data_IF_487468156601
#
_entry.id   IF_487468156601
#
_cell.length_a   1.000
_cell.length_b   1.000
_cell.length_c   1.000
_cell.angle_alpha   90.00
_cell.angle_beta   90.00
_cell.angle_gamma   90.00
#
_symmetry.space_group_name_H-M   'P 1'
#
loop_
_entity.id
_entity.type
_entity.pdbx_description
1 polymer ?
#
# COMPACT_ATOMS: atom_id res chain seq x y z
N UNK A 1 -3.94 -12.06 -88.12
CA UNK A 1 -5.03 -11.41 -88.81
C UNK A 1 -5.91 -10.61 -88.24
N UNK A 2 -6.19 -9.39 -88.40
CA UNK A 2 -6.50 -8.58 -89.57
C UNK A 2 -8.21 -8.44 -89.93
N UNK A 3 -9.11 -8.47 -89.68
CA UNK A 3 -9.73 -7.21 -90.53
C UNK A 3 -10.69 -6.78 -89.27
N UNK A 4 -10.92 -5.69 -89.06
CA UNK A 4 -11.36 -4.06 -89.19
C UNK A 4 -12.65 -3.72 -89.98
N UNK A 5 -13.08 -3.06 -90.22
CA UNK A 5 -14.89 -2.44 -90.84
C UNK A 5 -15.39 -2.76 -90.63
N UNK A 6 -16.70 -1.75 -90.34
CA UNK A 6 -17.95 -1.42 -90.85
C UNK A 6 -18.59 -0.52 -89.91
N UNK A 7 -18.64 1.11 -89.94
CA UNK A 7 -19.79 1.83 -89.26
C UNK A 7 -20.74 2.55 -90.51
N UNK A 8 -21.63 3.68 -89.56
CA UNK A 8 -22.81 3.89 -90.23
C UNK A 8 -24.24 3.28 -89.92
N UNK A 9 -25.23 4.20 -89.58
CA UNK A 9 -25.41 5.66 -89.55
C UNK A 9 -27.12 5.36 -88.14
N UNK A 10 -26.81 6.73 -87.48
CA UNK A 10 -27.74 7.38 -86.76
C UNK A 10 -29.32 7.22 -86.78
N UNK A 11 -30.24 7.99 -85.70
CA UNK A 11 -30.08 8.47 -84.49
C UNK A 11 -31.31 7.59 -84.09
N UNK A 12 -31.39 8.19 -82.54
CA UNK A 12 -32.31 9.07 -81.49
C UNK A 12 -32.07 9.04 -79.88
N UNK A 13 -32.26 10.57 -79.49
CA UNK A 13 -32.50 10.89 -78.22
C UNK A 13 -32.53 10.05 -77.22
N UNK A 14 -32.20 9.83 -76.26
CA UNK A 14 -32.78 9.96 -74.63
C UNK A 14 -31.34 10.12 -73.89
N UNK A 15 -30.85 10.48 -72.91
CA UNK A 15 -30.36 10.84 -71.71
C UNK A 15 -31.17 9.26 -70.83
N UNK A 16 -29.36 8.83 -70.99
CA UNK A 16 -29.17 7.56 -69.74
C UNK A 16 -28.37 8.49 -68.24
N UNK A 17 -29.20 8.85 -67.60
CA UNK A 17 -28.52 9.16 -65.86
C UNK A 17 -28.26 8.06 -65.70
N UNK A 18 -27.03 7.40 -65.17
CA UNK A 18 -26.27 6.33 -64.60
C UNK A 18 -26.90 6.53 -63.33
N UNK A 19 -27.89 6.16 -63.07
CA UNK A 19 -28.84 5.87 -61.54
C UNK A 19 -27.59 4.76 -60.63
N UNK A 20 -26.72 4.90 -59.95
CA UNK A 20 -25.95 4.30 -59.05
C UNK A 20 -27.46 3.42 -58.03
N UNK A 21 -27.16 1.87 -57.79
CA UNK A 21 -27.80 2.01 -56.79
C UNK A 21 -27.50 2.39 -55.29
N UNK A 22 -27.52 3.40 -54.74
CA UNK A 22 -27.96 3.70 -53.70
C UNK A 22 -29.33 3.06 -53.11
N UNK A 23 -29.40 2.01 -52.79
CA UNK A 23 -30.39 1.48 -51.87
C UNK A 23 -30.53 1.83 -50.79
N UNK A 24 -31.22 3.22 -50.65
CA UNK A 24 -31.40 3.71 -49.06
C UNK A 24 -32.18 2.50 -48.09
N UNK A 25 -30.61 1.74 -47.55
CA UNK A 25 -31.90 0.93 -46.15
C UNK A 25 -32.67 2.17 -45.56
N UNK A 26 -33.65 1.56 -45.43
CA UNK A 26 -34.95 2.47 -44.94
C UNK A 26 -34.44 1.80 -43.52
N UNK A 27 -34.82 2.76 -42.09
CA UNK A 27 -34.36 2.17 -40.87
C UNK A 27 -35.26 1.14 -40.42
N UNK A 28 -34.68 -0.21 -39.51
CA UNK A 28 -35.89 -0.71 -39.41
C UNK A 28 -36.51 -0.09 -37.77
N UNK A 29 -38.32 -0.32 -38.25
CA UNK A 29 -38.68 0.08 -37.00
C UNK A 29 -38.38 -0.81 -35.84
N UNK A 30 -38.82 -0.37 -34.82
CA UNK A 30 -39.22 -1.07 -33.51
C UNK A 30 -40.58 -2.20 -33.78
N UNK A 31 -41.61 -1.96 -34.42
CA UNK A 31 -43.15 -2.16 -34.61
C UNK A 31 -42.54 -3.60 -35.55
N UNK A 32 -41.29 -3.18 -36.57
CA UNK A 32 -41.28 -4.81 -37.43
C UNK A 32 -40.75 -5.66 -36.48
N UNK A 33 -40.39 -5.37 -35.14
CA UNK A 33 -39.25 -6.54 -34.31
C UNK A 33 -40.00 -6.67 -33.44
N UNK A 34 -40.73 -6.97 -32.65
CA UNK A 34 -41.84 -7.16 -31.18
C UNK A 34 -41.61 -8.30 -30.58
N UNK A 35 -40.56 -9.56 -31.31
CA UNK A 35 -40.22 -10.57 -30.95
C UNK A 35 -39.37 -10.35 -30.23
N UNK A 36 -38.62 -9.06 -30.10
CA UNK A 36 -37.51 -8.89 -29.28
C UNK A 36 -37.69 -8.03 -28.27
N UNK A 37 -37.18 -8.33 -26.88
CA UNK A 37 -37.44 -8.11 -25.81
C UNK A 37 -36.62 -6.09 -25.51
N UNK A 38 -37.26 -5.76 -24.77
CA UNK A 38 -36.93 -4.19 -24.58
C UNK A 38 -35.10 -4.26 -24.87
N UNK A 39 -34.65 -4.52 -23.59
CA UNK A 39 -33.17 -4.77 -23.51
C UNK A 39 -32.40 -5.06 -24.59
N UNK A 40 -32.48 -6.46 -25.22
CA UNK A 40 -32.27 -6.81 -26.82
C UNK A 40 -32.28 -5.63 -27.37
N UNK A 41 -33.69 -5.09 -27.99
CA UNK A 41 -33.99 -4.22 -28.53
C UNK A 41 -32.77 -2.70 -28.40
N UNK A 42 -32.32 -2.43 -27.25
CA UNK A 42 -31.75 -1.41 -26.93
C UNK A 42 -30.41 -2.11 -27.30
N UNK A 43 -30.29 -3.06 -26.77
CA UNK A 43 -28.66 -3.47 -27.48
C UNK A 43 -28.45 -3.10 -28.93
N UNK A 44 -29.11 -4.17 -29.57
CA UNK A 44 -28.93 -3.79 -31.22
C UNK A 44 -28.88 -2.27 -31.58
N UNK A 45 -29.92 -1.13 -31.35
CA UNK A 45 -29.18 -0.10 -31.29
C UNK A 45 -27.82 0.61 -30.43
N UNK A 46 -27.58 -0.15 -29.32
CA UNK A 46 -26.17 0.48 -29.12
C UNK A 46 -25.17 -0.39 -30.18
N UNK A 47 -25.14 -1.59 -30.42
CA UNK A 47 -24.79 -2.29 -31.49
C UNK A 47 -24.29 -1.83 -32.72
N UNK A 48 -25.86 -1.05 -33.09
CA UNK A 48 -25.49 -0.27 -34.55
C UNK A 48 -24.43 0.69 -34.13
N UNK A 49 -24.78 1.59 -33.24
CA UNK A 49 -23.71 2.74 -32.81
C UNK A 49 -22.18 2.29 -33.27
N UNK A 50 -21.79 0.91 -32.79
CA UNK A 50 -20.51 0.31 -32.75
C UNK A 50 -20.40 0.28 -34.08
N UNK A 51 -21.34 -0.59 -35.16
CA UNK A 51 -20.68 -1.71 -36.19
C UNK A 51 -21.49 -1.00 -37.97
N UNK A 52 -22.91 -0.04 -37.25
CA UNK A 52 -23.19 1.17 -38.42
C UNK A 52 -24.76 0.34 -38.35
N UNK A 53 -25.98 1.40 -38.85
CA UNK A 53 -27.08 0.74 -38.90
C UNK A 53 -27.60 -0.16 -39.95
N UNK A 54 -26.85 0.25 -40.85
CA UNK A 54 -26.65 -1.02 -42.45
C UNK A 54 -26.55 -2.41 -42.34
N UNK A 55 -25.62 -2.39 -41.15
CA UNK A 55 -25.03 -3.99 -40.63
C UNK A 55 -26.06 -4.70 -40.12
N UNK A 56 -26.61 -3.90 -38.73
CA UNK A 56 -27.53 -4.34 -38.25
C UNK A 56 -28.96 -4.19 -38.68
N UNK A 57 -29.03 -3.82 -39.73
CA UNK A 57 -30.70 -3.70 -40.24
C UNK A 57 -30.42 -5.08 -41.68
N UNK A 58 -29.14 -5.44 -41.79
CA UNK A 58 -29.22 -6.70 -42.32
C UNK A 58 -29.26 -7.73 -41.72
N UNK A 59 -28.74 -7.77 -40.39
CA UNK A 59 -28.59 -8.66 -39.77
C UNK A 59 -30.37 -9.07 -39.21
N UNK A 60 -31.08 -8.10 -38.81
CA UNK A 60 -32.93 -7.84 -38.60
C UNK A 60 -33.75 -8.53 -39.99
N UNK A 61 -32.99 -8.22 -40.75
CA UNK A 61 -33.49 -8.98 -42.55
C UNK A 61 -33.65 -10.18 -42.71
N UNK A 62 -32.20 -10.86 -42.55
CA UNK A 62 -31.68 -12.29 -42.91
C UNK A 62 -31.64 -13.23 -42.05
N UNK A 63 -31.19 -12.40 -40.84
CA UNK A 63 -31.23 -14.30 -39.74
C UNK A 63 -32.37 -14.14 -39.30
N UNK A 64 -32.69 -15.28 -38.76
CA UNK A 64 -33.82 -15.88 -37.57
C UNK A 64 -34.34 -14.95 -36.61
N UNK A 65 -35.52 -14.83 -36.23
CA UNK A 65 -35.53 -14.37 -34.46
C UNK A 65 -34.33 -15.19 -33.70
N UNK A 66 -34.11 -16.13 -33.80
CA UNK A 66 -33.53 -16.85 -32.85
C UNK A 66 -31.98 -16.39 -32.84
N UNK A 67 -31.72 -16.34 -34.09
CA UNK A 67 -29.91 -15.84 -34.33
C UNK A 67 -30.03 -14.14 -33.72
N UNK A 68 -31.56 -13.87 -33.96
CA UNK A 68 -30.84 -11.95 -33.60
C UNK A 68 -31.23 -12.04 -32.17
N UNK A 69 -31.66 -12.94 -31.50
CA UNK A 69 -31.57 -12.94 -30.64
C UNK A 69 -30.34 -13.30 -29.49
N UNK A 70 -29.61 -14.38 -30.32
CA UNK A 70 -28.32 -14.25 -30.15
C UNK A 70 -26.68 -13.27 -30.08
N UNK A 71 -27.41 -12.56 -31.62
CA UNK A 71 -26.48 -11.46 -31.45
C UNK A 71 -26.56 -10.74 -30.54
N UNK A 72 -28.13 -9.99 -30.19
CA UNK A 72 -28.20 -9.15 -28.67
C UNK A 72 -27.51 -9.43 -27.88
N UNK A 73 -28.08 -10.72 -27.12
CA UNK A 73 -27.24 -11.41 -26.00
C UNK A 73 -25.86 -11.30 -25.93
N UNK A 74 -25.16 -11.67 -27.10
CA UNK A 74 -24.05 -11.78 -27.09
C UNK A 74 -23.51 -10.50 -26.71
N UNK A 75 -24.10 -9.33 -27.67
CA UNK A 75 -23.39 -7.92 -27.32
C UNK A 75 -23.89 -7.25 -25.70
N UNK A 76 -25.03 -7.75 -25.04
CA UNK A 76 -25.13 -7.27 -24.08
C UNK A 76 -24.01 -8.04 -23.08
N UNK A 77 -23.77 -9.30 -23.12
CA UNK A 77 -22.60 -10.03 -22.27
C UNK A 77 -21.28 -9.31 -22.60
N UNK A 78 -20.92 -9.21 -23.77
CA UNK A 78 -19.57 -8.42 -23.84
C UNK A 78 -19.65 -6.73 -23.49
N UNK A 79 -20.90 -5.91 -23.25
CA UNK A 79 -20.85 -5.05 -22.97
C UNK A 79 -20.49 -4.89 -21.32
N UNK A 80 -21.53 -5.93 -20.37
CA UNK A 80 -21.18 -6.11 -19.47
C UNK A 80 -19.74 -6.55 -18.79
N UNK A 81 -19.01 -7.20 -19.54
CA UNK A 81 -17.73 -7.53 -19.07
C UNK A 81 -17.06 -6.68 -19.46
N UNK A 82 -16.26 -5.67 -20.54
CA UNK A 82 -16.38 -4.50 -20.52
C UNK A 82 -16.27 -3.46 -19.89
N UNK A 83 -17.56 -3.23 -19.52
CA UNK A 83 -18.18 -2.21 -17.97
C UNK A 83 -17.38 -3.25 -16.66
N UNK A 84 -17.39 -3.98 -16.37
CA UNK A 84 -16.53 -4.62 -15.20
C UNK A 84 -15.19 -4.49 -15.60
N UNK A 85 -14.53 -4.57 -16.48
CA UNK A 85 -13.14 -4.41 -16.77
C UNK A 85 -12.85 -3.28 -16.40
N UNK A 86 -13.77 -2.36 -16.61
CA UNK A 86 -13.29 -0.80 -16.29
C UNK A 86 -13.81 -0.53 -14.83
N UNK A 87 -14.35 -0.92 -14.40
CA UNK A 87 -14.84 -0.79 -13.03
C UNK A 87 -13.74 -1.14 -11.97
N UNK A 88 -12.89 -2.04 -12.75
CA UNK A 88 -11.46 -2.45 -11.91
C UNK A 88 -10.56 -1.34 -12.29
N UNK A 89 -10.35 -0.64 -13.49
CA UNK A 89 -9.43 0.50 -13.74
C UNK A 89 -9.88 1.96 -13.38
N UNK A 90 -11.23 1.88 -12.98
CA UNK A 90 -11.37 3.36 -12.64
C UNK A 90 -11.38 2.97 -10.86
N UNK A 91 -11.30 2.12 -10.08
CA UNK A 91 -10.91 2.78 -8.79
C UNK A 91 -10.17 4.34 -8.45
N UNK A 92 -10.60 5.27 -8.36
CA UNK A 92 -9.43 6.64 -7.71
C UNK A 92 -8.80 5.82 -7.09
N UNK A 93 -7.22 5.71 -7.44
CA UNK A 93 -6.33 5.84 -6.12
C UNK A 93 -6.10 7.12 -6.00
N UNK A 94 -6.99 6.97 -4.52
CA UNK A 94 -6.06 7.76 -3.52
C UNK A 94 -4.53 7.25 -3.30
N UNK A 95 -3.70 9.01 -3.28
CA UNK A 95 -2.27 8.36 -3.50
C UNK A 95 -1.77 7.24 -2.27
N UNK A 96 -1.83 6.45 -2.88
CA UNK A 96 -1.00 5.06 -2.33
C UNK A 96 0.35 5.25 -1.83
N UNK A 97 0.17 6.35 -0.88
CA UNK A 97 1.54 6.36 0.26
C UNK A 97 2.39 4.99 0.45
N UNK A 98 3.20 5.06 -0.12
CA UNK A 98 4.02 3.68 -0.31
C UNK A 98 4.33 3.72 1.02
N UNK A 99 3.70 2.15 1.82
CA UNK A 99 4.21 1.61 3.23
C UNK A 99 5.55 1.81 3.15
N UNK A 100 6.86 2.24 3.87
CA UNK A 100 7.82 2.18 3.73
C UNK A 100 8.29 0.83 4.63
N UNK A 101 9.04 0.02 3.68
CA UNK A 101 9.40 -1.08 5.13
C UNK A 101 10.90 -0.61 5.74
N UNK A 102 10.67 0.00 6.51
CA UNK A 102 11.56 0.09 7.89
C UNK A 102 12.21 -1.10 8.08
N UNK A 103 13.22 -1.50 8.14
CA UNK A 103 14.15 -2.58 9.30
C UNK A 103 14.39 -2.50 10.67
N UNK A 104 14.13 -3.11 11.17
CA UNK A 104 13.55 -3.05 12.54
C UNK A 104 15.05 -3.68 13.23
N UNK A 105 15.88 -3.62 13.98
CA UNK A 105 16.79 -4.43 14.80
C UNK A 105 16.24 -5.53 15.47
N UNK A 106 16.68 -6.75 15.42
CA UNK A 106 16.44 -7.41 16.64
C UNK A 106 17.05 -7.28 18.07
N UNK A 107 15.40 -6.77 18.89
CA UNK A 107 16.02 -6.49 20.16
C UNK A 107 16.50 -7.97 20.81
N UNK A 108 18.18 -8.15 21.42
CA UNK A 108 19.02 -8.55 21.78
C UNK A 108 19.39 -7.87 23.31
N UNK A 109 18.74 -8.58 24.26
CA UNK A 109 19.13 -8.33 25.98
C UNK A 109 21.03 -7.80 26.18
N UNK A 110 21.53 -7.35 25.69
CA UNK A 110 22.51 -6.96 25.78
C UNK A 110 23.24 -5.98 26.49
N UNK A 111 24.16 -5.43 27.20
CA UNK A 111 24.77 -4.25 28.03
C UNK A 111 24.72 -3.33 26.87
N UNK A 112 23.90 -1.97 26.62
CA UNK A 112 23.42 -0.79 26.03
C UNK A 112 22.91 -1.09 25.12
N UNK A 113 21.56 -1.95 25.00
CA UNK A 113 20.43 -1.50 23.85
C UNK A 113 19.20 -1.36 25.07
N UNK A 114 18.65 -0.38 25.56
CA UNK A 114 17.31 -0.14 26.23
C UNK A 114 16.42 -0.71 25.37
N UNK A 115 15.01 -1.47 26.08
CA UNK A 115 14.00 -2.05 25.54
C UNK A 115 13.38 -0.86 25.10
N UNK A 116 13.66 0.43 26.24
CA UNK A 116 12.47 1.74 25.65
C UNK A 116 13.25 2.28 24.20
N UNK A 117 14.40 2.36 24.22
CA UNK A 117 14.36 3.21 22.76
C UNK A 117 14.38 1.95 21.34
N UNK A 118 14.35 0.48 21.83
CA UNK A 118 14.42 -0.44 20.46
C UNK A 118 12.67 -0.29 20.74
N UNK A 119 11.49 -0.17 21.09
CA UNK A 119 10.33 0.13 21.55
C UNK A 119 9.86 1.39 20.53
N UNK A 120 10.71 2.60 20.78
CA UNK A 120 10.61 3.42 19.91
C UNK A 120 10.88 3.72 18.39
N UNK A 121 11.90 2.58 18.24
CA UNK A 121 12.17 1.76 16.66
C UNK A 121 11.13 1.46 16.44
N UNK A 122 10.61 0.33 16.70
CA UNK A 122 9.51 -0.11 16.59
C UNK A 122 8.07 0.72 16.25
N UNK A 123 7.54 1.33 17.11
CA UNK A 123 6.75 2.36 17.07
C UNK A 123 7.01 3.54 15.60
N UNK A 124 7.82 3.69 15.43
CA UNK A 124 8.52 4.43 14.25
C UNK A 124 8.33 3.79 13.20
N UNK A 125 8.66 1.94 12.90
CA UNK A 125 8.61 1.56 11.41
C UNK A 125 7.40 0.94 11.63
N UNK A 126 6.29 1.02 12.64
CA UNK A 126 4.71 0.31 12.39
C UNK A 126 3.63 1.43 11.79
N UNK A 127 4.27 2.96 12.49
CA UNK A 127 3.88 4.56 11.49
C UNK A 127 4.05 4.56 10.42
N UNK A 128 5.41 4.35 10.53
CA UNK A 128 5.80 4.25 8.55
C UNK A 128 5.58 3.34 7.98
N UNK A 129 4.83 1.59 8.58
CA UNK A 129 3.84 0.89 7.52
C UNK A 129 2.53 1.31 8.01
N UNK A 130 2.39 2.13 8.64
CA UNK A 130 0.66 2.55 8.65
C UNK A 130 -0.17 1.33 9.35
N UNK A 131 0.25 0.07 10.22
CA UNK A 131 -0.03 -0.77 10.69
C UNK A 131 -0.82 -0.07 12.09
N UNK A 132 -2.72 0.11 11.55
CA UNK A 132 -3.44 0.08 12.78
C UNK A 132 -3.94 -0.97 13.50
N UNK A 133 -3.97 -1.74 12.65
CA UNK A 133 -4.83 -3.26 13.79
C UNK A 133 -3.74 -3.36 14.78
N UNK A 134 -4.48 -3.62 16.25
CA UNK A 134 -3.29 -4.22 17.65
C UNK A 134 -2.85 -5.71 17.39
N UNK A 135 -3.50 -6.46 16.77
CA UNK A 135 -3.52 -7.44 16.66
C UNK A 135 -1.62 -7.77 15.82
N UNK A 136 -2.12 -7.20 14.68
CA UNK A 136 -0.83 -6.94 13.51
C UNK A 136 0.16 -6.52 13.91
N UNK A 137 -0.13 -5.17 14.79
CA UNK A 137 1.35 -4.63 15.59
C UNK A 137 1.50 -5.79 16.38
N UNK A 138 1.58 -6.57 16.89
CA UNK A 138 1.80 -7.46 18.23
C UNK A 138 2.56 -8.56 17.00
N UNK A 139 1.90 -9.15 16.17
CA UNK A 139 2.36 -9.52 14.90
C UNK A 139 3.66 -9.34 14.16
N UNK A 140 3.90 -8.03 14.12
CA UNK A 140 4.63 -7.61 13.65
C UNK A 140 5.88 -7.76 14.29
N UNK A 141 5.59 -7.40 15.46
CA UNK A 141 6.51 -6.85 16.72
C UNK A 141 7.53 -8.28 17.46
N UNK A 142 6.32 -9.15 17.55
CA UNK A 142 7.33 -10.78 17.87
C UNK A 142 8.56 -11.07 17.26
N UNK A 143 8.44 -11.32 15.80
CA UNK A 143 9.10 -11.49 14.75
C UNK A 143 10.61 -10.83 15.57
N UNK A 144 10.51 -9.45 15.84
CA UNK A 144 11.79 -8.40 16.03
C UNK A 144 12.04 -8.67 17.50
N UNK A 145 11.77 -9.60 18.04
CA UNK A 145 12.48 -9.79 19.59
C UNK A 145 13.43 -10.92 19.13
N UNK A 146 14.79 -10.81 20.19
CA UNK A 146 15.75 -11.89 19.67
C UNK A 146 15.90 -12.50 21.26
N UNK A 147 16.66 -13.76 21.43
CA UNK A 147 16.99 -14.15 22.20
C UNK A 147 16.01 -14.51 23.02
N UNK A 148 15.91 -14.73 24.61
CA UNK A 148 15.11 -14.44 25.51
C UNK A 148 13.77 -13.90 25.40
N UNK A 149 13.83 -12.85 24.96
CA UNK A 149 12.83 -12.44 24.71
C UNK A 149 11.98 -12.97 23.52
N UNK A 150 12.56 -13.46 22.94
CA UNK A 150 11.57 -14.12 21.56
C UNK A 150 10.66 -15.09 22.36
N UNK A 151 12.12 -15.98 22.70
CA UNK A 151 11.35 -16.97 23.66
C UNK A 151 9.78 -17.13 24.51
N UNK A 152 10.15 -15.86 25.03
CA UNK A 152 9.04 -15.50 25.68
C UNK A 152 7.77 -15.21 25.51
N UNK A 153 7.82 -14.33 24.39
CA UNK A 153 6.73 -13.89 23.94
C UNK A 153 5.74 -15.16 23.48
N UNK A 154 6.58 -15.65 22.64
CA UNK A 154 6.13 -17.44 21.31
C UNK A 154 5.93 -18.06 22.61
N UNK A 155 6.84 -17.96 24.15
CA UNK A 155 5.98 -19.13 25.23
C UNK A 155 4.68 -18.82 25.70
N UNK A 156 4.55 -17.70 25.83
CA UNK A 156 3.27 -17.15 26.34
C UNK A 156 2.35 -17.06 25.20
N UNK A 157 2.29 -17.20 23.77
CA UNK A 157 1.09 -17.06 23.00
C UNK A 157 0.76 -18.21 22.64
N UNK A 158 1.68 -19.56 22.96
CA UNK A 158 1.54 -20.63 23.15
C UNK A 158 0.45 -21.34 24.19
N UNK A 159 0.42 -20.87 25.38
CA UNK A 159 -0.30 -21.01 26.40
C UNK A 159 -1.95 -20.12 26.40
N UNK A 160 -1.50 -18.99 25.66
CA UNK A 160 -2.41 -18.65 25.94
C UNK A 160 -2.99 -17.49 24.56
N UNK A 161 -3.39 -17.89 23.14
CA UNK A 161 -3.54 -17.54 21.99
C UNK A 161 -3.99 -16.36 21.92
N UNK A 162 -4.90 -15.35 22.98
CA UNK A 162 -5.44 -14.25 23.40
C UNK A 162 -4.28 -13.19 24.41
N UNK A 163 -3.20 -13.43 24.96
CA UNK A 163 -2.06 -12.88 26.20
C UNK A 163 -2.09 -11.56 25.76
N UNK A 164 -1.73 -11.23 24.56
CA UNK A 164 -1.65 -9.92 23.88
C UNK A 164 -2.78 -9.01 23.39
N UNK A 165 -3.94 -8.70 23.77
CA UNK A 165 -5.28 -8.41 23.13
C UNK A 165 -4.99 -7.30 22.49
N UNK A 166 -4.13 -6.31 22.90
CA UNK A 166 -3.82 -5.26 22.83
C UNK A 166 -2.17 -4.97 22.33
N UNK A 167 -1.83 -3.65 21.65
CA UNK A 167 -0.60 -3.55 21.00
C UNK A 167 0.14 -2.99 22.47
N UNK A 168 -0.38 -2.20 23.50
CA UNK A 168 0.08 -1.27 24.59
C UNK A 168 -0.06 -2.55 25.91
N UNK A 169 -0.90 -3.47 26.21
CA UNK A 169 -1.05 -4.32 27.00
C UNK A 169 0.65 -5.22 26.72
N UNK A 170 0.94 -6.00 25.56
CA UNK A 170 2.13 -6.38 25.03
C UNK A 170 3.44 -5.96 25.32
N UNK A 171 3.41 -4.18 24.96
CA UNK A 171 4.34 -3.21 25.26
C UNK A 171 4.57 -3.28 26.79
N UNK A 172 3.66 -3.39 27.59
CA UNK A 172 3.78 -3.30 29.39
C UNK A 172 4.12 -4.77 29.74
N UNK A 173 3.43 -5.31 29.63
CA UNK A 173 4.19 -6.93 29.55
C UNK A 173 5.60 -7.19 29.62
N UNK A 174 6.08 -6.89 28.17
CA UNK A 174 7.28 -6.99 27.60
C UNK A 174 8.05 -6.04 28.37
N UNK A 175 7.69 -5.21 29.21
CA UNK A 175 8.39 -4.20 30.45
C UNK A 175 8.54 -4.91 31.43
N UNK A 176 7.79 -5.12 31.89
CA UNK A 176 7.58 -5.93 33.34
C UNK A 176 8.26 -7.36 33.34
N UNK A 177 8.78 -7.60 31.85
CA UNK A 177 9.46 -9.01 31.79
C UNK A 177 10.92 -8.86 31.65
N UNK A 178 11.49 -7.66 30.75
CA UNK A 178 12.68 -7.64 30.22
C UNK A 178 13.24 -6.20 30.89
N UNK A 179 12.82 -5.02 31.46
CA UNK A 179 13.29 -3.97 32.07
C UNK A 179 13.93 -4.68 33.45
N UNK A 180 14.91 -4.44 33.74
CA UNK A 180 15.05 -4.54 34.89
C UNK A 180 14.61 -4.25 35.82
N UNK A 181 14.21 -4.31 37.07
CA UNK A 181 13.23 -3.55 38.31
C UNK A 181 13.72 -2.46 38.50
N UNK A 182 14.99 -2.40 38.23
CA UNK A 182 16.18 -1.03 38.86
C UNK A 182 16.96 -0.79 37.77
N UNK A 183 16.54 -0.48 36.27
CA UNK A 183 17.14 0.27 35.41
C UNK A 183 17.46 1.63 35.90
N UNK A 184 16.56 2.44 36.21
CA UNK A 184 16.81 3.87 36.35
C UNK A 184 17.83 3.62 37.98
N UNK A 185 17.63 3.08 38.68
CA UNK A 185 18.29 3.27 39.89
C UNK A 185 19.61 2.78 39.55
N UNK A 186 20.09 1.43 38.96
CA UNK A 186 21.31 1.28 38.62
C UNK A 186 22.07 2.15 37.84
N UNK A 187 21.28 2.58 36.80
CA UNK A 187 21.85 3.92 36.07
C UNK A 187 22.10 5.14 36.60
N UNK A 188 20.87 5.14 37.15
CA UNK A 188 21.50 6.92 38.19
C UNK A 188 22.29 6.25 39.04
N UNK A 189 22.68 5.12 40.21
CA UNK A 189 23.77 4.71 41.14
C UNK A 189 25.34 4.96 40.09
N UNK A 190 25.01 3.84 38.65
CA UNK A 190 26.49 4.49 38.00
C UNK A 190 26.83 5.98 37.39
N UNK A 191 25.83 6.53 37.15
CA UNK A 191 26.13 7.31 36.92
C UNK A 191 26.85 8.71 37.83
N UNK A 192 25.96 8.35 39.03
CA UNK A 192 26.49 9.07 40.57
C UNK A 192 28.49 8.59 40.69
N UNK A 193 28.39 7.34 40.29
CA UNK A 193 29.72 6.41 40.33
C UNK A 193 30.99 6.97 39.55
N UNK A 194 30.04 7.64 38.77
CA UNK A 194 30.83 7.54 37.07
C UNK A 194 32.26 8.21 37.33
N UNK A 195 32.90 7.23 37.40
CA UNK A 195 34.94 8.09 37.01
C UNK A 195 35.06 8.12 35.34
N UNK A 196 36.47 8.92 35.24
CA UNK A 196 36.65 8.96 33.60
C UNK A 196 37.78 8.05 33.62
N UNK A 197 38.70 7.43 34.86
CA UNK A 197 39.60 6.68 34.50
C UNK A 197 40.57 6.56 33.15
N UNK A 198 40.77 5.74 32.67
CA UNK A 198 41.30 5.28 31.33
C UNK A 198 41.32 5.82 30.55
N UNK A 199 39.57 6.35 30.25
CA UNK A 199 39.09 6.56 28.87
C UNK A 199 39.35 8.10 28.63
N UNK A 200 39.45 7.82 26.92
CA UNK A 200 39.33 9.43 26.62
C UNK A 200 37.98 10.55 27.07
N UNK A 201 38.21 11.65 26.81
CA UNK A 201 36.73 12.84 27.47
C UNK A 201 35.74 12.22 26.33
N UNK A 202 35.44 11.92 25.00
CA UNK A 202 34.67 11.85 24.23
C UNK A 202 33.94 10.25 24.81
N UNK A 203 34.83 9.21 25.19
CA UNK A 203 34.24 7.74 25.54
C UNK A 203 33.35 8.32 27.02
N UNK A 204 34.17 9.27 28.12
CA UNK A 204 33.33 9.68 29.29
C UNK A 204 32.32 9.91 28.99
N UNK A 205 32.26 11.26 27.97
CA UNK A 205 30.96 11.90 27.68
C UNK A 205 29.85 10.92 26.99
N UNK A 206 30.13 10.37 26.44
CA UNK A 206 29.43 9.59 26.04
C UNK A 206 28.90 8.41 26.97
N UNK A 207 29.49 7.60 27.35
CA UNK A 207 29.22 6.75 28.52
C UNK A 207 28.32 7.73 29.47
N UNK A 208 28.66 9.05 30.09
CA UNK A 208 27.59 9.81 30.81
C UNK A 208 26.26 10.05 30.13
N UNK A 209 26.66 10.48 29.18
CA UNK A 209 24.81 10.93 28.24
C UNK A 209 24.33 9.21 27.89
N UNK A 210 24.34 8.20 27.54
CA UNK A 210 23.91 6.97 27.90
C UNK A 210 23.25 6.47 29.07
N UNK A 211 24.10 6.89 30.26
CA UNK A 211 23.28 6.58 31.64
C UNK A 211 22.30 7.55 32.11
N UNK A 212 22.77 9.03 31.78
CA UNK A 212 21.24 9.69 31.69
C UNK A 212 20.21 9.94 30.97
N UNK A 213 20.65 8.83 30.04
CA UNK A 213 19.51 8.75 28.74
C UNK A 213 18.13 7.33 29.25
N UNK A 214 18.90 6.76 30.09
CA UNK A 214 18.40 5.53 30.31
C UNK A 214 17.48 5.56 31.98
N UNK A 215 17.14 7.07 32.41
CA UNK A 215 16.80 7.27 33.66
C UNK A 215 15.43 8.31 33.10
N UNK A 216 13.89 7.79 33.58
CA UNK A 216 13.44 8.44 32.06
C UNK A 216 12.14 8.12 33.28
N UNK A 217 11.77 7.98 34.55
CA UNK A 217 10.85 8.16 35.27
C UNK A 217 11.05 9.47 36.41
N UNK A 218 12.36 9.37 36.84
CA UNK A 218 12.52 11.02 37.07
C UNK A 218 14.00 11.58 37.21
N UNK A 219 14.16 12.13 36.15
CA UNK A 219 15.43 12.98 35.39
C UNK A 219 16.00 13.48 36.46
N UNK A 220 17.30 13.55 36.41
CA UNK A 220 18.89 14.08 36.76
C UNK A 220 18.65 15.43 36.80
N UNK A 221 18.62 16.05 37.88
CA UNK A 221 18.28 17.98 37.27
C UNK A 221 19.98 17.95 36.71
N UNK A 222 19.74 19.06 35.85
CA UNK A 222 21.36 19.95 35.23
C UNK A 222 22.52 20.04 35.98
N UNK A 223 22.14 20.72 37.74
CA UNK A 223 23.65 21.01 38.15
C UNK A 223 23.97 19.40 39.02
N UNK A 224 22.84 18.89 39.47
CA UNK A 224 23.88 17.31 39.40
C UNK A 224 24.27 16.57 38.28
N UNK A 225 23.81 16.03 37.22
CA UNK A 225 24.89 16.12 35.81
C UNK A 225 25.82 16.45 35.91
N UNK A 226 26.04 18.10 35.58
CA UNK A 226 27.18 18.74 35.48
C UNK A 226 28.43 18.51 36.56
N UNK A 227 27.74 18.08 37.85
CA UNK A 227 28.92 18.46 39.13
C UNK A 227 28.94 16.98 39.48
N UNK A 228 28.67 15.72 38.92
CA UNK A 228 29.31 14.34 38.87
C UNK A 228 29.86 13.67 38.22
N UNK A 229 29.64 14.45 36.42
CA UNK A 229 30.34 14.53 35.61
C UNK A 229 31.95 15.74 35.55
N UNK A 230 31.62 16.86 36.24
CA UNK A 230 33.23 17.55 36.82
C UNK A 230 33.89 16.86 37.77
N UNK A 231 33.31 16.08 38.51
CA UNK A 231 33.56 15.68 39.54
C UNK A 231 34.92 13.70 39.19
N UNK A 232 33.99 13.43 38.24
CA UNK A 232 34.50 11.89 37.80
C UNK A 232 35.43 12.07 36.71
N UNK A 233 35.75 13.96 36.00
CA UNK A 233 37.43 14.13 35.06
C UNK A 233 38.44 13.66 36.11
N UNK A 234 39.17 13.13 35.00
CA UNK A 234 40.49 12.75 36.01
C UNK A 234 41.45 13.99 35.60
N UNK A 235 42.00 14.09 36.12
CA UNK A 235 42.73 15.39 36.86
C UNK A 235 43.87 15.75 35.64
N UNK A 236 43.98 17.03 35.32
CA UNK A 236 44.33 17.11 33.51
C UNK A 236 44.02 18.31 33.31
N UNK A 237 44.39 19.14 32.12
CA UNK A 237 44.13 20.17 31.09
C UNK A 237 42.84 20.49 30.93
N UNK A 238 42.31 19.58 30.65
CA UNK A 238 40.27 19.73 30.70
C UNK A 238 39.64 20.05 31.83
N UNK A 239 40.13 19.20 32.74
CA UNK A 239 39.41 19.86 34.04
C UNK A 239 40.14 21.28 34.46
N UNK A 240 40.89 21.70 34.37
CA UNK A 240 41.82 23.08 34.71
C UNK A 240 41.21 23.78 34.14
N UNK A 241 40.36 23.49 32.72
CA UNK A 241 39.71 24.22 31.94
C UNK A 241 38.69 24.74 32.34
N UNK A 242 37.87 23.83 32.63
CA UNK A 242 36.74 24.26 33.07
C UNK A 242 36.25 24.58 34.47
N UNK A 243 37.14 24.82 35.26
CA UNK A 243 37.14 25.45 36.57
C UNK A 243 37.81 26.76 36.55
N UNK A 244 38.33 27.07 35.49
CA UNK A 244 38.59 29.08 35.63
C UNK A 244 37.27 29.71 34.92
#
# INVERSE_FOLDING_TARGET
MKYDTGAEDLPADTSMSTGSPNTGAMPVARDDCLHLADPEWEALQRLSTVVGEAVVATILRTLSPTDQHGVALGFIKKEQHETAARATVSTPSTPRVESLKLHVNSYVEREGETLLRWLVEVDTAITARRIVDPLLKVAFTMPCLGGRARSWAYGRRLTDPTCFSTYDVFKEELRQAFEPPQNDFRSRAEFLDLQQGNHDVHAYAHRARYLVSNIVTNPIDEATKVVTFMKGLKDGPVKTSLFR
#
